data_IF_838749563387
#
_entry.id   IF_838749563387
#
_cell.length_a   1.000
_cell.length_b   1.000
_cell.length_c   1.000
_cell.angle_alpha   90.00
_cell.angle_beta   90.00
_cell.angle_gamma   90.00
#
_symmetry.space_group_name_H-M   'P 1'
#
loop_
_entity.id
_entity.type
_entity.pdbx_description
1 polymer ?
#
# COMPACT_ATOMS: atom_id res chain seq x y z
N UNK A 1 -10.21 -38.30 7.89
CA UNK A 1 -10.35 -37.21 8.15
C UNK A 1 -11.57 -36.52 7.31
N UNK A 2 -12.57 -36.76 6.74
CA UNK A 2 -13.26 -36.09 5.80
C UNK A 2 -13.51 -34.69 6.06
N UNK A 3 -12.79 -34.00 5.40
CA UNK A 3 -13.48 -32.17 5.43
C UNK A 3 -14.66 -32.23 4.89
N UNK A 4 -15.55 -32.05 4.98
CA UNK A 4 -16.77 -31.21 4.75
C UNK A 4 -16.48 -29.85 3.84
N UNK A 5 -16.70 -30.50 2.40
CA UNK A 5 -16.39 -29.56 1.40
C UNK A 5 -17.75 -28.62 1.42
N UNK A 6 -18.27 -27.64 1.71
CA UNK A 6 -19.24 -26.67 1.51
C UNK A 6 -18.79 -26.50 0.49
N UNK A 7 -20.44 -27.05 -0.77
CA UNK A 7 -20.64 -27.24 -2.31
C UNK A 7 -20.70 -25.45 -2.43
N UNK A 8 -19.64 -25.00 -2.92
CA UNK A 8 -19.35 -23.35 -3.40
C UNK A 8 -20.05 -23.34 -4.37
N UNK A 9 -20.90 -22.45 -4.82
CA UNK A 9 -21.84 -22.10 -5.78
C UNK A 9 -21.25 -21.35 -7.12
N UNK A 10 -20.94 -21.26 -8.42
CA UNK A 10 -20.70 -20.26 -9.04
C UNK A 10 -21.59 -18.71 -9.12
N UNK A 11 -21.13 -17.87 -8.42
CA UNK A 11 -22.16 -16.71 -8.73
C UNK A 11 -22.54 -16.46 -10.14
N UNK A 12 -22.14 -16.62 -11.19
CA UNK A 12 -22.84 -16.40 -12.67
C UNK A 12 -23.88 -17.77 -13.01
N UNK A 13 -23.11 -18.88 -13.37
CA UNK A 13 -24.13 -20.36 -13.63
C UNK A 13 -24.24 -21.02 -12.95
N UNK A 14 -24.21 -20.80 -11.30
CA UNK A 14 -24.73 -21.78 -10.40
C UNK A 14 -24.32 -22.71 -10.41
N UNK A 15 -23.13 -23.33 -10.86
CA UNK A 15 -22.34 -24.40 -11.22
C UNK A 15 -21.63 -24.50 -9.83
N UNK A 16 -21.55 -26.07 -9.25
CA UNK A 16 -20.60 -26.75 -8.27
C UNK A 16 -19.16 -26.37 -8.59
N UNK A 17 -18.93 -25.64 -8.03
CA UNK A 17 -17.02 -25.18 -8.12
C UNK A 17 -16.43 -25.65 -6.47
N UNK A 18 -15.61 -26.24 -6.98
CA UNK A 18 -14.41 -26.74 -6.10
C UNK A 18 -13.78 -25.40 -5.69
N UNK A 19 -12.93 -25.31 -4.43
CA UNK A 19 -12.51 -24.46 -3.81
C UNK A 19 -11.24 -23.86 -4.28
N UNK A 20 -10.49 -24.73 -5.02
CA UNK A 20 -9.41 -24.72 -5.83
C UNK A 20 -8.88 -24.00 -7.10
N UNK A 21 -10.34 -24.01 -7.55
CA UNK A 21 -10.78 -23.69 -8.86
C UNK A 21 -10.48 -21.93 -9.28
N UNK A 22 -9.84 -21.23 -9.87
CA UNK A 22 -9.67 -19.86 -10.35
C UNK A 22 -10.16 -19.74 -11.25
N UNK A 23 -11.26 -20.24 -12.52
CA UNK A 23 -12.06 -20.34 -13.45
C UNK A 23 -13.22 -21.46 -12.85
N UNK A 24 -13.85 -20.61 -13.45
CA UNK A 24 -16.03 -21.72 -13.34
C UNK A 24 -15.50 -22.62 -14.96
N UNK A 25 -15.15 -23.95 -14.36
CA UNK A 25 -15.48 -25.08 -16.12
C UNK A 25 -16.26 -24.45 -16.94
N UNK A 26 -17.84 -24.12 -16.20
CA UNK A 26 -18.84 -24.11 -16.91
C UNK A 26 -19.21 -23.01 -17.68
N UNK A 27 -18.55 -21.72 -17.14
CA UNK A 27 -19.01 -20.37 -17.76
C UNK A 27 -17.74 -19.21 -18.10
N UNK A 28 -16.78 -19.69 -17.54
CA UNK A 28 -14.89 -19.40 -17.73
C UNK A 28 -14.97 -18.22 -16.72
N UNK A 29 -16.25 -18.12 -16.00
CA UNK A 29 -16.02 -17.09 -14.99
C UNK A 29 -14.87 -16.92 -13.99
N UNK A 30 -13.80 -16.15 -14.01
CA UNK A 30 -12.84 -15.79 -12.91
C UNK A 30 -13.68 -15.93 -11.04
N UNK A 31 -13.25 -16.51 -10.49
CA UNK A 31 -13.70 -17.43 -9.27
C UNK A 31 -12.79 -16.40 -8.01
N UNK A 32 -11.39 -16.60 -8.15
CA UNK A 32 -10.37 -15.80 -7.43
C UNK A 32 -9.53 -14.76 -8.31
N UNK A 33 -9.53 -13.44 -7.72
CA UNK A 33 -9.00 -12.63 -8.40
C UNK A 33 -7.09 -13.59 -7.83
N UNK A 34 -6.76 -12.98 -9.22
CA UNK A 34 -5.42 -13.76 -9.28
C UNK A 34 -4.12 -13.17 -8.27
N UNK A 35 -3.66 -13.51 -7.06
CA UNK A 35 -2.62 -12.75 -6.60
C UNK A 35 -1.56 -12.31 -7.18
N UNK A 36 -1.28 -11.17 -7.21
CA UNK A 36 -0.47 -10.63 -8.04
C UNK A 36 0.85 -11.34 -7.66
N UNK A 37 1.65 -12.39 -8.26
CA UNK A 37 3.09 -12.23 -8.01
C UNK A 37 3.97 -11.58 -7.54
N UNK A 38 4.08 -10.75 -6.75
CA UNK A 38 5.07 -9.68 -6.64
C UNK A 38 6.40 -9.64 -7.22
N UNK A 39 6.95 -9.68 -7.75
CA UNK A 39 8.18 -9.49 -8.38
C UNK A 39 8.73 -8.29 -7.33
N UNK A 40 10.06 -9.03 -7.37
CA UNK A 40 10.98 -7.84 -7.22
C UNK A 40 10.94 -6.15 -7.56
N UNK A 41 11.19 -6.41 -8.99
CA UNK A 41 10.63 -5.06 -9.48
C UNK A 41 9.35 -4.36 -8.85
N UNK A 42 7.93 -4.68 -8.89
CA UNK A 42 7.41 -4.18 -8.71
C UNK A 42 7.17 -3.81 -6.93
N UNK A 43 8.17 -4.63 -6.11
CA UNK A 43 8.40 -4.22 -4.84
C UNK A 43 8.88 -2.73 -4.65
N UNK A 44 9.98 -2.61 -6.19
CA UNK A 44 11.32 -1.91 -5.63
C UNK A 44 9.99 -0.42 -5.96
N UNK A 45 9.22 -0.41 -7.19
CA UNK A 45 8.70 0.67 -7.73
C UNK A 45 7.46 1.23 -6.57
N UNK A 46 7.13 0.15 -5.54
CA UNK A 46 5.97 0.60 -4.38
C UNK A 46 6.49 1.21 -3.79
N UNK A 47 7.74 1.00 -3.26
CA UNK A 47 8.63 1.77 -2.24
C UNK A 47 9.23 2.48 -2.58
N UNK A 48 9.61 3.06 -3.65
CA UNK A 48 10.18 4.26 -4.54
C UNK A 48 9.03 5.31 -4.82
N UNK A 49 7.49 4.60 -5.18
CA UNK A 49 5.92 5.46 -5.33
C UNK A 49 6.16 5.95 -3.78
N UNK A 50 5.95 5.24 -2.90
CA UNK A 50 5.76 5.66 -1.67
C UNK A 50 6.75 6.93 -1.26
N UNK A 51 7.85 6.74 -1.37
CA UNK A 51 8.81 7.74 -0.61
C UNK A 51 8.47 8.78 -1.50
N UNK A 52 8.82 8.76 -2.88
CA UNK A 52 8.53 10.27 -3.93
C UNK A 52 7.24 10.46 -3.29
N UNK A 53 6.00 9.98 -3.13
CA UNK A 53 5.02 10.66 -3.53
C UNK A 53 4.15 10.16 -2.01
N UNK A 54 4.68 11.79 -1.41
CA UNK A 54 4.59 11.71 0.41
C UNK A 54 3.15 11.86 1.03
N UNK A 55 1.95 12.40 -0.13
CA UNK A 55 0.36 12.10 -0.15
C UNK A 55 -0.55 10.93 -0.45
N UNK A 56 0.87 10.02 -1.17
CA UNK A 56 -0.13 8.52 -2.05
C UNK A 56 0.30 7.09 -1.30
N UNK A 57 1.50 7.37 -0.78
CA UNK A 57 1.36 6.03 0.67
C UNK A 57 -0.05 5.46 1.24
N UNK A 58 0.04 6.26 1.75
CA UNK A 58 -1.23 6.31 2.83
C UNK A 58 -2.65 5.34 2.19
N UNK A 59 -3.03 5.27 0.59
CA UNK A 59 -4.18 5.34 0.39
C UNK A 59 -3.44 3.25 -0.24
N UNK A 60 -2.60 3.22 -0.33
CA UNK A 60 -1.96 1.47 -0.76
C UNK A 60 -2.13 1.07 0.94
N UNK A 61 -1.00 1.70 1.72
CA UNK A 61 -0.58 1.58 2.84
C UNK A 61 -2.44 1.03 3.98
N UNK A 62 -3.39 1.58 3.27
CA UNK A 62 -4.86 1.45 4.44
C UNK A 62 -5.38 0.07 3.53
N UNK A 63 -5.07 -0.02 2.37
CA UNK A 63 -5.94 -1.28 2.02
C UNK A 63 -4.58 -2.35 2.00
N UNK A 64 -3.54 -2.38 2.35
CA UNK A 64 -2.84 -3.36 2.31
C UNK A 64 -3.08 -4.34 3.92
N UNK A 65 -3.24 -2.72 5.26
CA UNK A 65 -3.24 -2.99 6.57
C UNK A 65 -4.84 -3.89 6.54
N UNK A 66 -5.81 -4.54 5.73
CA UNK A 66 -6.90 -4.53 5.83
C UNK A 66 -6.61 -5.78 4.69
N UNK A 67 -5.63 -6.01 4.72
CA UNK A 67 -5.92 -7.77 3.72
C UNK A 67 -5.77 -8.99 5.00
N UNK A 68 -6.20 -10.19 4.43
CA UNK A 68 -6.28 -11.29 5.60
C UNK A 68 -4.67 -11.91 5.83
N UNK A 69 -3.72 -11.36 4.49
CA UNK A 69 -2.82 -12.16 4.98
C UNK A 69 -1.63 -11.50 5.53
N UNK A 70 -1.01 -12.37 6.57
CA UNK A 70 -0.15 -11.72 7.55
C UNK A 70 1.21 -11.14 7.17
N UNK A 71 1.47 -11.58 5.74
CA UNK A 71 2.76 -10.93 5.27
C UNK A 71 2.14 -9.57 4.36
N UNK A 72 1.29 -9.39 4.03
CA UNK A 72 0.66 -8.13 3.46
C UNK A 72 0.18 -7.01 4.30
N UNK A 73 -0.72 -7.20 5.67
CA UNK A 73 -0.44 -6.51 6.67
C UNK A 73 0.98 -5.81 7.14
N UNK A 74 2.13 -6.65 7.30
CA UNK A 74 3.11 -5.93 7.72
C UNK A 74 3.55 -5.33 6.73
N UNK A 75 3.74 -5.70 5.26
CA UNK A 75 4.17 -4.38 4.11
C UNK A 75 3.46 -3.03 4.29
N UNK A 76 1.73 -3.40 4.44
CA UNK A 76 1.18 -1.96 4.92
C UNK A 76 1.74 -1.36 6.30
N UNK A 77 2.08 -1.78 7.17
CA UNK A 77 2.56 -1.05 8.91
C UNK A 77 3.68 -0.44 8.36
N UNK A 78 4.65 -1.62 7.65
CA UNK A 78 5.78 -0.72 7.50
C UNK A 78 6.28 0.55 6.25
N UNK A 79 4.90 0.64 5.29
CA UNK A 79 5.20 1.92 4.57
C UNK A 79 4.39 2.67 5.33
N UNK A 80 3.25 2.88 6.16
CA UNK A 80 2.76 3.86 7.17
C UNK A 80 3.57 4.41 7.78
N UNK A 81 4.62 3.51 8.53
CA UNK A 81 5.64 3.91 9.56
C UNK A 81 6.56 5.27 8.80
N UNK A 82 7.30 4.73 7.68
CA UNK A 82 8.08 5.22 6.88
C UNK A 82 7.52 6.45 6.49
N UNK A 83 6.21 6.53 6.30
CA UNK A 83 5.65 7.67 5.41
C UNK A 83 5.69 9.07 6.95
N UNK A 84 5.23 8.36 8.07
CA UNK A 84 5.09 9.33 9.21
C UNK A 84 6.84 9.99 9.41
N UNK A 85 7.93 8.67 9.53
CA UNK A 85 8.98 9.72 9.65
C UNK A 85 9.44 9.92 8.75
N UNK A 86 8.93 9.95 7.27
CA UNK A 86 9.63 10.72 6.18
C UNK A 86 8.95 12.53 6.66
N UNK A 87 7.60 12.37 6.79
CA UNK A 87 7.00 13.18 7.34
C UNK A 87 7.26 14.74 8.51
N UNK A 88 7.99 14.20 9.30
CA UNK A 88 8.73 14.79 10.44
C UNK A 88 9.97 15.23 10.02
N UNK A 89 11.03 14.22 9.14
CA UNK A 89 12.42 14.45 8.83
C UNK A 89 11.77 15.96 7.64
N UNK A 90 11.24 16.00 7.37
CA UNK A 90 10.79 17.31 6.35
C UNK A 90 10.35 18.21 6.84
N UNK A 91 9.40 17.97 7.55
CA UNK A 91 9.01 19.35 8.54
C UNK A 91 10.04 19.66 9.26
N UNK A 92 10.83 19.40 9.62
CA UNK A 92 12.11 19.91 10.46
C UNK A 92 13.34 20.43 9.62
N UNK A 93 13.80 19.89 8.26
CA UNK A 93 14.15 20.21 7.34
C UNK A 93 13.81 21.83 6.82
N UNK A 94 12.40 21.70 6.74
CA UNK A 94 11.49 22.64 6.16
C UNK A 94 11.53 23.85 7.29
N UNK A 95 11.63 23.46 8.56
CA UNK A 95 11.98 24.50 9.34
C UNK A 95 13.39 25.44 9.72
N UNK A 96 14.33 24.27 9.75
CA UNK A 96 15.68 24.75 9.49
C UNK A 96 16.12 25.33 8.21
N UNK A 97 15.31 25.21 7.38
CA UNK A 97 15.62 26.55 6.22
C UNK A 97 15.27 27.80 6.59
N UNK A 98 13.98 27.63 6.69
CA UNK A 98 12.75 29.24 6.77
C UNK A 98 14.02 29.80 8.00
N UNK A 99 14.56 28.99 8.92
CA UNK A 99 15.30 29.93 9.73
C UNK A 99 16.72 30.68 9.58
N UNK A 100 17.21 30.03 8.29
CA UNK A 100 17.92 30.30 7.88
C UNK A 100 18.21 31.57 7.15
N UNK A 101 16.83 31.19 6.00
CA UNK A 101 16.96 32.55 5.48
C UNK A 101 15.70 33.88 6.11
N UNK A 102 15.42 33.65 7.01
CA UNK A 102 14.99 34.56 8.36
C UNK A 102 16.73 35.13 8.97
N UNK A 103 16.97 34.54 8.79
CA UNK A 103 18.23 35.14 9.29
C UNK A 103 19.18 35.77 8.42
N UNK A 104 19.30 36.00 7.75
CA UNK A 104 19.88 36.42 6.24
C UNK A 104 18.51 37.41 5.84
N UNK A 105 18.04 37.56 6.18
CA UNK A 105 16.89 39.03 6.16
C UNK A 105 16.96 39.89 7.18
N UNK A 106 16.96 38.98 7.93
CA UNK A 106 17.04 40.29 9.08
C UNK A 106 18.29 41.38 8.84
N UNK A 107 19.47 40.40 8.77
CA UNK A 107 20.87 40.81 8.54
C UNK A 107 20.94 41.65 7.18
N UNK A 108 20.42 41.80 6.25
CA UNK A 108 20.15 42.80 5.02
C UNK A 108 19.12 43.85 5.02
N UNK A 109 18.10 43.86 5.70
CA UNK A 109 17.31 44.60 5.64
C UNK A 109 17.46 45.51 7.64
N UNK A 110 18.70 46.24 7.72
CA UNK A 110 18.87 46.96 8.77
C UNK A 110 17.36 47.87 9.07
N UNK A 111 16.91 47.25 10.61
CA UNK A 111 15.93 48.35 10.61
C UNK A 111 16.40 49.66 10.90
N UNK A 112 15.53 50.60 10.40
CA UNK A 112 15.20 52.10 9.98
C UNK A 112 14.01 52.74 11.02
#
# INVERSE_FOLDING_TARGET
MDTLEIPQLCPACQYKIQADWFFCPNCAKELKEKIPEISLGKQILIYAVSFFLTPLGLGWGLKYVKSADKKIRMIGIISIVLTVVSMILMIISAKGFIDQYAKLLNNLVPSY
#
